data_IF_165634714102
#
_entry.id   IF_165634714102
#
_cell.length_a   1.000
_cell.length_b   1.000
_cell.length_c   1.000
_cell.angle_alpha   90.00
_cell.angle_beta   90.00
_cell.angle_gamma   90.00
#
_symmetry.space_group_name_H-M   'P 1'
#
loop_
_entity.id
_entity.type
_entity.pdbx_description
1 polymer ?
#
# COMPACT_ATOMS: atom_id res chain seq x y z
N UNK A 1 17.51 2.60 0.37
CA UNK A 1 17.15 1.13 0.28
C UNK A 1 16.69 0.61 -1.15
N UNK A 2 17.00 -0.77 -1.20
CA UNK A 2 17.34 -1.46 -2.51
C UNK A 2 16.29 -2.03 -3.01
N UNK A 3 15.04 -2.11 -3.93
CA UNK A 3 14.45 -3.53 -3.49
C UNK A 3 14.61 -4.58 -3.82
N UNK A 4 14.10 -5.52 -3.27
CA UNK A 4 13.89 -6.66 -2.95
C UNK A 4 14.00 -7.89 -4.09
N UNK A 5 14.55 -7.70 -5.52
CA UNK A 5 13.78 -7.75 -6.96
C UNK A 5 14.47 -9.04 -6.95
N UNK A 6 15.78 -9.47 -6.49
CA UNK A 6 15.78 -10.82 -6.60
C UNK A 6 15.24 -12.05 -5.93
N UNK A 7 14.43 -12.08 -5.36
CA UNK A 7 13.20 -12.80 -4.41
C UNK A 7 12.31 -13.47 -5.58
N UNK A 8 12.05 -12.20 -6.36
CA UNK A 8 10.98 -12.74 -7.95
C UNK A 8 11.75 -13.11 -8.75
N UNK A 9 13.14 -12.95 -8.62
CA UNK A 9 13.98 -13.46 -9.79
C UNK A 9 14.19 -12.56 -10.85
N UNK A 10 14.04 -10.65 -10.98
CA UNK A 10 13.75 -10.03 -11.21
C UNK A 10 15.64 -9.13 -11.05
N UNK A 11 15.92 -8.60 -11.72
CA UNK A 11 17.00 -7.45 -11.52
C UNK A 11 16.67 -5.92 -12.77
N UNK A 12 17.70 -4.80 -12.64
CA UNK A 12 17.37 -3.55 -12.56
C UNK A 12 17.08 -3.65 -14.26
N UNK A 13 17.47 -4.28 -14.87
CA UNK A 13 17.63 -4.33 -16.77
C UNK A 13 15.95 -5.32 -17.45
N UNK A 14 14.97 -5.91 -15.89
CA UNK A 14 13.90 -5.80 -15.97
C UNK A 14 12.80 -4.96 -15.54
N UNK A 15 13.22 -3.90 -15.79
CA UNK A 15 12.42 -2.52 -15.40
C UNK A 15 11.78 -2.24 -16.75
N UNK A 16 10.16 -1.95 -16.89
CA UNK A 16 9.33 -1.77 -18.01
C UNK A 16 9.79 -0.05 -17.67
N UNK A 17 10.79 0.38 -18.58
CA UNK A 17 10.75 1.86 -18.87
C UNK A 17 9.40 2.53 -19.76
N UNK A 18 9.28 4.14 -19.29
CA UNK A 18 8.35 4.76 -19.79
C UNK A 18 8.28 4.88 -21.66
N UNK A 19 9.62 4.71 -22.04
CA UNK A 19 10.39 4.37 -23.43
C UNK A 19 9.51 2.94 -24.28
N UNK A 20 9.08 2.17 -23.70
CA UNK A 20 9.34 0.82 -23.80
C UNK A 20 7.92 0.45 -24.89
N UNK A 21 7.16 1.38 -24.61
CA UNK A 21 5.45 1.49 -25.36
C UNK A 21 4.69 0.04 -24.69
N UNK A 22 5.75 -0.49 -23.86
CA UNK A 22 4.59 -1.22 -23.58
C UNK A 22 3.28 -0.99 -22.41
N UNK A 23 1.85 -1.89 -23.54
CA UNK A 23 0.53 -1.53 -22.83
C UNK A 23 0.68 -1.35 -20.86
N UNK A 24 1.26 -1.97 -20.36
CA UNK A 24 1.25 -2.31 -18.89
C UNK A 24 1.72 -0.91 -18.36
N UNK A 25 2.72 -0.85 -18.66
CA UNK A 25 3.76 0.87 -18.24
C UNK A 25 2.71 1.63 -19.09
N UNK A 26 1.96 1.99 -19.70
CA UNK A 26 1.15 2.84 -20.49
C UNK A 26 0.08 3.29 -19.64
N UNK A 27 -0.74 2.34 -19.09
CA UNK A 27 -1.64 2.15 -17.81
C UNK A 27 -1.41 2.36 -16.90
N UNK A 28 -0.25 1.78 -16.04
CA UNK A 28 0.39 2.00 -14.85
C UNK A 28 0.80 3.87 -15.02
N UNK A 29 1.56 4.50 -15.99
CA UNK A 29 1.62 5.80 -15.92
C UNK A 29 0.46 6.54 -15.89
N UNK A 30 -0.21 6.48 -17.30
CA UNK A 30 -1.94 7.19 -16.93
C UNK A 30 -2.88 7.25 -15.19
N UNK A 31 -2.97 5.89 -14.76
CA UNK A 31 -3.12 5.87 -13.00
C UNK A 31 -2.40 6.49 -12.20
N UNK A 32 -0.86 6.56 -12.31
CA UNK A 32 -0.07 7.03 -11.19
C UNK A 32 -0.52 8.70 -11.85
N UNK A 33 -0.70 9.26 -12.72
CA UNK A 33 -0.89 10.46 -12.90
C UNK A 33 -2.55 11.26 -11.99
N UNK A 34 -3.53 10.06 -12.34
CA UNK A 34 -4.50 10.40 -11.46
C UNK A 34 -4.40 10.39 -9.72
N UNK A 35 -3.33 9.80 -9.46
CA UNK A 35 -3.06 10.12 -8.02
C UNK A 35 -1.97 11.17 -7.76
N UNK A 36 -1.31 12.04 -9.23
CA UNK A 36 -0.29 12.61 -8.70
C UNK A 36 0.66 11.81 -8.46
N UNK A 37 1.11 10.53 -8.70
CA UNK A 37 2.71 10.11 -8.44
C UNK A 37 3.17 9.80 -9.84
N UNK A 38 4.53 10.72 -9.52
CA UNK A 38 5.80 11.28 -10.79
C UNK A 38 6.48 9.94 -10.74
N UNK A 39 6.97 9.45 -10.04
CA UNK A 39 8.11 8.45 -10.18
C UNK A 39 7.89 7.30 -9.39
N UNK A 40 7.76 6.31 -10.62
CA UNK A 40 7.83 4.63 -9.66
C UNK A 40 8.85 4.23 -11.36
N UNK A 41 8.96 2.82 -10.53
CA UNK A 41 9.67 1.66 -11.13
C UNK A 41 8.52 1.12 -11.41
N UNK A 42 8.89 -0.08 -12.15
CA UNK A 42 8.36 -1.00 -12.78
C UNK A 42 8.26 -2.22 -13.18
N UNK A 43 8.20 -3.49 -12.80
CA UNK A 43 8.58 -4.95 -13.06
C UNK A 43 7.29 -6.14 -13.26
N UNK A 44 7.89 -6.55 -13.96
CA UNK A 44 6.81 -7.69 -14.26
C UNK A 44 7.66 -8.99 -13.44
N UNK A 45 6.72 -9.87 -12.79
CA UNK A 45 7.16 -11.15 -12.64
C UNK A 45 6.44 -12.23 -12.49
N UNK A 46 7.07 -13.46 -12.34
CA UNK A 46 5.87 -15.20 -12.58
C UNK A 46 6.06 -15.60 -10.82
N UNK A 47 7.05 -14.83 -9.96
CA UNK A 47 7.26 -15.87 -8.83
C UNK A 47 6.39 -15.85 -8.07
N UNK A 48 4.60 -15.86 -7.95
CA UNK A 48 3.74 -15.94 -7.54
C UNK A 48 2.02 -15.48 -8.22
N UNK A 49 0.80 -15.45 -7.98
CA UNK A 49 -0.23 -14.97 -8.81
C UNK A 49 -0.80 -14.08 -7.55
N UNK A 50 -0.21 -13.47 -6.76
CA UNK A 50 -0.94 -12.51 -5.80
C UNK A 50 -1.51 -10.53 -6.51
N UNK A 51 -1.22 -9.89 -5.50
CA UNK A 51 -1.81 -8.88 -6.01
C UNK A 51 -0.74 -8.20 -6.29
N UNK A 52 -0.48 -6.69 -7.31
CA UNK A 52 0.83 -5.92 -7.02
C UNK A 52 1.53 -5.49 -5.88
N UNK A 53 2.02 -5.60 -6.06
CA UNK A 53 3.18 -5.24 -4.29
C UNK A 53 4.03 -4.39 -5.00
N UNK A 54 4.38 -3.46 -3.69
CA UNK A 54 4.93 -2.08 -3.64
C UNK A 54 6.31 -2.34 -2.74
N UNK A 55 7.65 -2.51 -3.28
CA UNK A 55 8.93 -2.15 -2.29
C UNK A 55 9.00 -0.81 -2.68
N UNK A 56 10.08 -0.91 -1.43
CA UNK A 56 10.40 0.24 -0.88
C UNK A 56 11.77 0.86 -2.03
N UNK A 57 11.76 2.23 -2.09
CA UNK A 57 12.72 2.67 -2.70
C UNK A 57 12.84 3.82 -3.29
N UNK A 58 13.66 4.41 -3.67
CA UNK A 58 13.52 6.08 -4.27
C UNK A 58 14.07 6.23 -5.83
N UNK A 59 13.24 5.84 -7.15
CA UNK A 59 11.55 5.80 -6.59
C UNK A 59 11.31 4.66 -5.87
N UNK A 60 9.83 4.39 -5.80
CA UNK A 60 9.22 3.10 -4.83
C UNK A 60 8.90 2.15 -6.29
N UNK A 61 9.23 0.95 -6.35
CA UNK A 61 8.86 -0.25 -7.39
C UNK A 61 7.54 -0.75 -7.13
N UNK A 62 7.02 -1.17 -8.24
CA UNK A 62 5.88 -2.05 -8.70
C UNK A 62 6.18 -2.98 -9.09
N UNK A 63 6.20 -4.12 -8.45
CA UNK A 63 6.09 -5.60 -8.51
C UNK A 63 4.89 -5.96 -8.85
N UNK A 64 4.65 -6.49 -10.65
CA UNK A 64 3.54 -6.97 -11.10
C UNK A 64 3.27 -8.08 -11.31
N UNK A 65 2.74 -9.40 -10.98
CA UNK A 65 2.58 -10.23 -11.51
C UNK A 65 2.07 -10.71 -12.34
N UNK A 66 2.53 -11.67 -13.79
CA UNK A 66 2.35 -12.03 -15.12
C UNK A 66 0.83 -12.15 -15.37
N UNK A 67 -0.11 -12.50 -14.08
CA UNK A 67 -1.10 -12.77 -14.36
C UNK A 67 -2.22 -11.67 -14.99
N UNK A 68 -1.56 -10.48 -14.36
CA UNK A 68 -2.01 -9.15 -14.54
C UNK A 68 -2.40 -8.44 -15.79
N UNK A 69 -1.59 -8.78 -16.88
CA UNK A 69 -1.10 -8.71 -17.90
C UNK A 69 -2.73 -9.10 -18.53
N UNK A 70 -2.97 -10.31 -18.34
CA UNK A 70 -4.86 -10.67 -18.78
C UNK A 70 -5.54 -10.57 -18.35
N UNK A 71 -5.69 -9.71 -17.53
CA UNK A 71 -7.11 -9.17 -16.88
C UNK A 71 -7.85 -8.14 -17.30
N UNK A 72 -8.94 -8.35 -17.26
CA UNK A 72 -9.42 -6.91 -17.82
C UNK A 72 -9.36 -5.04 -16.96
N UNK A 73 -9.02 -4.59 -18.11
CA UNK A 73 -8.56 -2.91 -17.64
C UNK A 73 -9.31 -2.37 -16.31
N UNK A 74 -10.36 -2.56 -16.22
CA UNK A 74 -10.99 -2.19 -15.17
C UNK A 74 -10.20 -2.86 -14.03
N UNK A 75 -9.79 -3.98 -14.01
CA UNK A 75 -9.15 -4.50 -12.88
C UNK A 75 -7.72 -4.34 -12.62
N UNK A 76 -7.11 -4.37 -14.04
CA UNK A 76 -5.71 -3.71 -13.60
C UNK A 76 -5.41 -2.37 -13.14
N UNK A 77 -6.42 -1.56 -13.44
CA UNK A 77 -7.15 -0.47 -13.07
C UNK A 77 -6.49 0.03 -11.47
N UNK A 78 -7.96 -0.90 -10.51
CA UNK A 78 -7.86 -1.06 -9.37
C UNK A 78 -6.50 -1.60 -8.85
N UNK A 79 -5.90 -2.66 -9.23
CA UNK A 79 -4.55 -2.82 -9.02
C UNK A 79 -3.53 -2.08 -8.65
N UNK A 80 -3.00 -1.08 -9.84
CA UNK A 80 -2.51 -0.26 -9.87
C UNK A 80 -2.83 1.28 -9.15
N UNK A 81 -4.42 1.32 -9.27
CA UNK A 81 -4.72 2.77 -8.46
C UNK A 81 -4.38 2.30 -6.96
N UNK A 82 -4.57 0.85 -6.53
CA UNK A 82 -4.96 0.85 -5.21
C UNK A 82 -3.30 1.21 -4.52
N UNK A 83 -2.10 0.64 -5.54
CA UNK A 83 -0.81 0.91 -4.89
C UNK A 83 -0.53 2.51 -5.15
N UNK A 84 -0.91 3.34 -6.50
CA UNK A 84 -0.78 4.28 -6.24
C UNK A 84 -1.29 5.55 -5.16
N UNK A 85 -2.78 4.83 -4.45
CA UNK A 85 -2.88 5.48 -3.43
C UNK A 85 -1.89 5.33 -2.68
N UNK A 86 -1.44 4.13 -1.87
CA UNK A 86 -0.68 4.21 -0.65
C UNK A 86 0.47 4.74 -1.04
N UNK A 87 0.91 4.79 -2.57
CA UNK A 87 2.61 5.59 -2.64
C UNK A 87 2.08 6.99 -2.03
N UNK A 88 1.18 7.37 -3.05
CA UNK A 88 0.80 8.69 -2.76
C UNK A 88 0.78 9.42 -1.52
N UNK A 89 -0.62 8.60 -0.64
CA UNK A 89 -0.04 8.87 0.88
C UNK A 89 0.91 8.96 1.91
N UNK A 90 2.10 8.29 1.54
CA UNK A 90 3.38 7.49 2.13
C UNK A 90 3.03 6.42 3.44
N UNK A 91 2.20 5.53 2.79
CA UNK A 91 1.80 4.72 3.49
C UNK A 91 1.71 3.61 2.95
N UNK A 92 2.05 2.81 1.72
CA UNK A 92 2.87 1.88 1.34
C UNK A 92 3.11 0.77 2.14
N UNK A 93 4.25 0.98 3.41
CA UNK A 93 4.66 0.37 4.52
C UNK A 93 3.67 -0.45 4.87
N UNK A 94 2.26 -0.07 5.36
CA UNK A 94 1.23 -0.73 5.59
C UNK A 94 0.94 -2.08 5.04
N UNK A 95 1.30 -2.06 3.14
CA UNK A 95 0.97 -2.76 2.80
C UNK A 95 1.42 -4.58 2.53
N UNK A 96 2.76 -3.72 3.01
CA UNK A 96 4.42 -5.10 3.31
C UNK A 96 4.17 -5.60 4.47
N UNK A 97 4.13 -4.51 5.74
CA UNK A 97 4.40 -4.84 7.05
C UNK A 97 3.70 -5.34 7.61
N UNK A 98 3.56 -6.53 8.59
CA UNK A 98 2.49 -6.32 9.76
C UNK A 98 2.43 -5.55 10.90
N UNK A 99 1.21 -5.19 10.98
CA UNK A 99 1.03 -4.10 12.06
C UNK A 99 1.71 -4.43 13.28
N UNK A 100 2.11 -5.28 14.11
CA UNK A 100 3.04 -5.19 14.98
C UNK A 100 4.65 -4.48 14.45
N UNK A 101 4.97 -5.17 13.42
CA UNK A 101 6.15 -4.37 13.10
C UNK A 101 6.28 -2.40 12.38
N UNK A 102 4.42 -2.35 12.02
CA UNK A 102 4.48 -0.75 12.01
C UNK A 102 4.77 -0.22 13.22
N UNK A 103 3.97 -0.74 14.71
CA UNK A 103 3.82 -0.16 15.99
C UNK A 103 5.39 -0.37 16.62
N UNK A 104 5.91 -1.23 16.42
CA UNK A 104 7.52 -0.91 16.76
C UNK A 104 8.50 0.09 16.12
N UNK A 105 8.20 0.35 14.78
CA UNK A 105 8.72 1.43 13.86
C UNK A 105 8.13 2.56 14.37
N UNK A 106 7.23 2.95 14.31
CA UNK A 106 6.59 3.98 15.22
C UNK A 106 6.86 4.67 16.64
N UNK A 107 7.00 3.38 17.48
CA UNK A 107 7.61 3.36 18.59
C UNK A 107 9.19 3.96 18.42
N UNK A 108 9.58 3.09 18.01
CA UNK A 108 11.45 3.04 17.50
C UNK A 108 11.38 4.61 16.78
N UNK A 109 11.22 5.29 16.16
CA UNK A 109 11.13 6.66 15.71
C UNK A 109 10.56 7.45 16.25
N UNK A 110 9.85 7.51 17.08
CA UNK A 110 9.24 8.15 18.11
C UNK A 110 10.20 8.33 19.40
N UNK A 111 10.93 7.15 19.70
CA UNK A 111 11.89 7.11 20.63
C UNK A 111 13.24 7.84 20.26
N UNK A 112 13.58 7.98 19.42
CA UNK A 112 14.86 8.45 18.72
C UNK A 112 14.93 10.21 18.96
N UNK A 113 13.74 10.85 19.29
CA UNK A 113 13.60 11.97 19.27
C UNK A 113 12.71 12.31 20.79
N UNK A 114 11.83 11.76 21.48
CA UNK A 114 12.01 11.56 22.61
C UNK A 114 12.22 10.27 23.16
N UNK A 115 12.88 10.73 24.07
CA UNK A 115 13.30 9.51 24.95
C UNK A 115 12.61 8.97 26.02
N UNK A 116 12.93 7.86 25.90
CA UNK A 116 11.82 7.14 27.23
C UNK A 116 10.51 6.82 26.61
N UNK A 117 10.44 7.35 25.32
CA UNK A 117 8.93 6.74 24.67
C UNK A 117 8.94 5.32 25.03
N UNK A 118 7.21 4.97 24.75
CA UNK A 118 7.47 3.20 24.88
C UNK A 118 8.03 2.62 25.86
N UNK A 119 8.61 3.22 27.51
CA UNK A 119 8.65 2.54 28.05
C UNK A 119 10.23 1.78 28.60
N UNK A 120 10.65 1.43 29.36
CA UNK A 120 12.13 0.42 29.71
C UNK A 120 11.99 -0.80 28.79
N UNK A 121 12.47 -0.55 27.54
CA UNK A 121 13.01 -1.42 26.49
C UNK A 121 14.53 -1.42 25.81
N UNK A 122 15.08 -2.50 26.05
CA UNK A 122 16.20 -2.51 25.57
C UNK A 122 16.39 -2.63 23.79
N UNK A 123 15.54 -3.85 23.56
CA UNK A 123 15.10 -3.60 22.19
C UNK A 123 14.75 -2.42 21.28
N UNK A 124 13.52 -1.89 21.89
CA UNK A 124 13.26 -0.54 21.72
C UNK A 124 14.30 0.65 21.52
N UNK A 125 15.27 0.76 22.50
CA UNK A 125 16.56 1.35 22.66
C UNK A 125 17.23 1.72 21.45
N UNK A 126 17.56 -0.23 20.90
CA UNK A 126 18.76 -0.65 19.90
C UNK A 126 17.89 -0.41 18.71
N UNK A 127 16.81 -0.74 18.35
CA UNK A 127 15.94 -0.27 17.15
C UNK A 127 15.99 1.34 16.92
N UNK A 128 15.74 1.92 17.70
CA UNK A 128 15.55 3.52 18.12
C UNK A 128 16.73 4.26 17.24
N UNK A 129 18.05 3.68 17.96
CA UNK A 129 19.68 3.92 17.30
C UNK A 129 19.64 3.54 15.91
N UNK A 130 19.06 2.80 15.52
CA UNK A 130 19.71 2.20 14.18
C UNK A 130 18.99 2.75 13.12
N UNK A 131 17.39 3.29 13.81
CA UNK A 131 17.01 4.43 12.96
C UNK A 131 17.13 5.59 12.70
N UNK A 132 17.90 6.04 14.17
CA UNK A 132 18.57 7.42 14.10
C UNK A 132 19.67 7.69 13.31
N UNK A 133 20.51 6.51 12.68
CA UNK A 133 21.82 6.58 12.18
C UNK A 133 21.36 6.35 10.77
N UNK A 134 20.08 5.89 10.74
CA UNK A 134 19.77 5.39 8.92
C UNK A 134 18.96 6.65 8.18
N UNK A 135 18.80 7.25 9.08
CA UNK A 135 17.58 8.46 8.28
C UNK A 135 18.23 9.78 7.87
N UNK A 136 18.09 9.77 6.65
CA UNK A 136 18.58 11.43 6.03
C UNK A 136 18.23 12.55 6.78
N UNK A 137 19.10 13.17 6.61
CA UNK A 137 19.06 14.74 7.31
C UNK A 137 17.83 15.85 7.40
N UNK A 138 17.17 15.58 5.74
CA UNK A 138 16.57 15.89 5.85
C UNK A 138 14.94 15.26 6.80
N UNK A 139 14.63 13.87 6.17
CA UNK A 139 13.82 13.01 7.44
C UNK A 139 14.13 13.64 8.68
N UNK A 140 14.93 13.34 9.26
CA UNK A 140 15.62 14.20 10.44
C UNK A 140 14.73 15.25 11.20
N UNK A 141 15.08 15.96 10.23
CA UNK A 141 14.58 17.23 10.54
C UNK A 141 13.10 16.96 10.93
N UNK A 142 11.98 16.37 9.96
CA UNK A 142 10.90 16.33 9.95
C UNK A 142 10.24 15.46 10.89
N UNK A 143 11.02 14.61 11.44
CA UNK A 143 10.40 13.59 12.31
C UNK A 143 11.27 14.49 13.89
N UNK A 144 11.81 15.60 14.14
CA UNK A 144 12.17 16.45 15.37
C UNK A 144 10.98 17.18 15.55
N UNK A 145 10.17 17.29 14.79
CA UNK A 145 8.62 18.13 14.36
C UNK A 145 7.92 17.16 14.94
N UNK A 146 7.86 16.20 14.20
CA UNK A 146 6.46 15.14 14.11
C UNK A 146 6.36 14.49 15.38
N UNK A 147 7.35 14.02 15.88
CA UNK A 147 7.49 12.91 17.02
C UNK A 147 7.32 13.37 18.22
N UNK A 148 7.92 14.47 18.57
CA UNK A 148 6.61 15.07 20.06
C UNK A 148 5.12 15.51 19.92
N UNK A 149 4.55 15.31 18.64
CA UNK A 149 3.25 15.41 18.63
C UNK A 149 2.52 14.02 18.47
N UNK A 150 2.80 13.10 17.77
CA UNK A 150 2.73 11.58 18.33
C UNK A 150 3.14 11.14 19.57
N UNK A 151 3.97 11.46 20.25
CA UNK A 151 4.19 11.09 21.65
C UNK A 151 3.08 11.53 22.55
N UNK A 152 2.48 12.70 22.45
CA UNK A 152 1.35 13.25 23.21
C UNK A 152 -0.15 12.64 22.55
N UNK A 153 -0.58 12.30 21.19
CA UNK A 153 -1.16 11.29 20.74
C UNK A 153 -1.24 10.48 20.12
N UNK A 154 -0.40 8.84 20.70
CA UNK A 154 -0.07 7.92 20.19
C UNK A 154 -1.09 7.00 19.41
N UNK A 155 -0.75 6.31 18.53
CA UNK A 155 -1.86 5.32 17.44
C UNK A 155 -1.80 4.60 18.47
N UNK A 156 -3.56 4.38 19.36
CA UNK A 156 -3.66 3.61 20.00
C UNK A 156 -4.24 1.63 19.44
N UNK A 157 -4.50 1.58 18.34
CA UNK A 157 -4.86 0.58 17.87
C UNK A 157 -4.14 0.57 16.25
N UNK A 158 -2.82 0.25 16.48
CA UNK A 158 -2.16 -0.10 15.19
C UNK A 158 -2.74 -0.99 13.94
N UNK A 159 -3.23 -2.52 14.41
CA UNK A 159 -4.02 -2.95 13.20
C UNK A 159 -4.67 -2.57 12.75
N UNK A 160 -6.45 -1.75 13.77
CA UNK A 160 -7.03 -1.07 13.09
C UNK A 160 -6.91 0.24 12.17
N UNK A 161 -6.01 1.13 12.89
CA UNK A 161 -4.99 1.78 11.62
C UNK A 161 -4.76 1.36 10.47
N UNK A 162 -3.71 0.78 10.36
CA UNK A 162 -3.70 -0.08 8.98
C UNK A 162 -4.25 -0.84 8.41
N UNK A 163 -5.40 -1.35 8.92
CA UNK A 163 -6.94 -1.54 7.96
C UNK A 163 -7.54 -0.46 7.44
N UNK A 164 -7.67 0.48 8.01
CA UNK A 164 -8.59 1.61 7.88
C UNK A 164 -7.84 2.44 6.65
N UNK A 165 -5.92 2.25 6.73
CA UNK A 165 -5.43 2.73 5.88
C UNK A 165 -5.59 1.98 4.44
N UNK A 166 -5.74 0.39 4.46
CA UNK A 166 -5.51 -0.39 3.20
C UNK A 166 -7.10 -0.38 2.63
N UNK A 167 -7.92 -0.16 3.12
CA UNK A 167 -9.82 0.31 3.11
C UNK A 167 -9.77 1.58 2.08
N UNK A 168 -8.47 2.56 2.66
CA UNK A 168 -9.14 4.04 2.03
C UNK A 168 -8.41 3.97 0.94
N UNK A 169 -7.12 3.12 0.41
CA UNK A 169 -6.23 2.53 -0.76
C UNK A 169 -7.64 2.40 -1.52
N UNK A 170 -8.08 1.15 -1.85
CA UNK A 170 -8.56 0.33 -2.38
C UNK A 170 -10.45 0.88 -2.50
N UNK A 171 -10.66 1.86 -1.73
CA UNK A 171 -11.87 2.28 -2.01
C UNK A 171 -11.59 3.55 -3.17
N UNK A 172 -10.38 4.27 -2.85
CA UNK A 172 -10.38 4.99 -3.81
C UNK A 172 -9.78 4.00 -5.02
N UNK A 173 -8.97 3.22 -5.39
CA UNK A 173 -9.14 2.26 -6.37
C UNK A 173 -9.99 1.93 -7.09
N UNK A 174 -11.25 1.49 -6.36
CA UNK A 174 -12.79 1.07 -7.18
C UNK A 174 -13.14 2.05 -7.63
N UNK A 175 -13.34 3.34 -6.96
CA UNK A 175 -13.64 4.68 -7.66
C UNK A 175 -13.19 4.67 -9.04
N UNK A 176 -11.68 4.09 -9.33
CA UNK A 176 -11.15 4.89 -10.54
C UNK A 176 -11.73 3.79 -11.63
N UNK A 177 -11.40 2.27 -10.78
CA UNK A 177 -11.65 1.27 -11.27
C UNK A 177 -13.13 1.13 -12.30
N UNK A 178 -13.83 1.91 -11.97
CA UNK A 178 -15.42 1.62 -11.84
C UNK A 178 -16.32 0.35 -12.37
N UNK A 179 -15.71 -0.41 -11.50
CA UNK A 179 -16.00 -1.63 -11.90
C UNK A 179 -16.03 -2.94 -10.28
N UNK A 180 -16.85 -2.59 -9.49
CA UNK A 180 -17.43 -3.54 -8.47
C UNK A 180 -17.25 -4.93 -9.03
N UNK A 181 -18.28 -5.37 -9.65
CA UNK A 181 -17.72 -7.19 -9.83
C UNK A 181 -16.68 -7.48 -9.95
N UNK A 182 -16.32 -7.01 -11.13
CA UNK A 182 -14.84 -7.56 -11.39
C UNK A 182 -13.47 -6.92 -10.54
N UNK A 183 -14.00 -6.01 -9.46
CA UNK A 183 -13.08 -5.93 -8.72
C UNK A 183 -13.04 -7.10 -7.14
N UNK A 184 -14.46 -7.60 -7.02
CA UNK A 184 -14.96 -7.99 -5.98
C UNK A 184 -14.29 -9.85 -6.56
N UNK A 185 -14.55 -10.01 -7.90
CA UNK A 185 -14.04 -11.16 -8.73
C UNK A 185 -12.38 -11.66 -8.40
N UNK A 186 -11.89 -10.46 -8.42
CA UNK A 186 -10.53 -10.47 -7.94
C UNK A 186 -9.62 -10.38 -6.84
N UNK A 187 -10.11 -9.82 -6.26
CA UNK A 187 -10.00 -9.76 -4.85
C UNK A 187 -10.38 -11.22 -4.22
N UNK A 188 -11.36 -12.09 -4.13
CA UNK A 188 -11.48 -13.51 -4.19
C UNK A 188 -10.14 -14.12 -4.84
N UNK A 189 -9.85 -14.06 -5.78
CA UNK A 189 -8.35 -14.84 -6.23
C UNK A 189 -7.66 -14.64 -5.69
N UNK A 190 -7.18 -13.22 -5.30
CA UNK A 190 -5.62 -12.73 -5.19
C UNK A 190 -5.20 -12.54 -3.79
N UNK A 191 -6.58 -12.30 -2.59
CA UNK A 191 -6.57 -11.92 -0.83
C UNK A 191 -6.99 -12.80 -0.57
N UNK A 192 -7.82 -13.98 -0.89
CA UNK A 192 -7.71 -15.26 -0.38
C UNK A 192 -8.24 -16.44 -0.91
N UNK A 193 -8.30 -17.60 -0.62
CA UNK A 193 -8.71 -18.55 -0.41
C UNK A 193 -9.83 -18.82 0.68
N UNK A 194 -11.03 -18.07 -0.24
CA UNK A 194 -12.29 -18.41 1.16
C UNK A 194 -12.85 -20.01 1.02
N UNK A 195 -12.72 -20.49 0.17
CA UNK A 195 -12.86 -22.05 0.79
C UNK A 195 -12.89 -22.87 1.84
N UNK A 196 -13.63 -23.21 2.20
CA UNK A 196 -13.32 -24.31 3.44
C UNK A 196 -13.63 -23.41 4.78
N UNK A 197 -13.36 -21.83 4.38
CA UNK A 197 -13.56 -20.53 5.93
C UNK A 197 -15.00 -20.70 6.19
N UNK A 198 -15.22 -20.70 7.40
CA UNK A 198 -16.81 -20.25 8.20
C UNK A 198 -16.46 -19.72 9.06
N UNK A 199 -17.92 -19.23 10.03
CA UNK A 199 -17.81 -17.86 10.91
C UNK A 199 -16.81 -16.93 11.00
N UNK A 200 -16.09 -16.29 12.04
CA UNK A 200 -15.29 -15.75 12.58
C UNK A 200 -14.15 -15.12 11.33
N UNK A 201 -13.58 -16.68 10.90
CA UNK A 201 -12.27 -16.56 9.51
C UNK A 201 -12.72 -15.86 8.43
N UNK A 202 -14.58 -16.73 8.46
CA UNK A 202 -14.63 -16.07 6.65
C UNK A 202 -14.85 -14.62 6.67
N UNK A 203 -15.65 -14.03 8.07
CA UNK A 203 -15.87 -12.36 7.89
C UNK A 203 -15.06 -11.76 7.76
N UNK A 204 -13.69 -12.18 8.84
CA UNK A 204 -12.10 -11.72 8.18
C UNK A 204 -11.67 -11.63 7.03
N UNK A 205 -11.66 -12.76 6.54
CA UNK A 205 -11.76 -13.08 4.64
C UNK A 205 -12.59 -12.24 3.80
N UNK A 206 -13.55 -11.73 4.28
CA UNK A 206 -14.38 -10.64 3.48
C UNK A 206 -14.12 -9.66 3.70
N UNK A 207 -13.76 -9.22 4.56
CA UNK A 207 -13.55 -8.08 5.52
C UNK A 207 -13.70 -6.65 4.41
N UNK A 208 -12.56 -6.49 3.93
CA UNK A 208 -12.17 -6.04 2.38
C UNK A 208 -13.48 -5.41 1.59
N UNK A 209 -13.53 -6.87 1.04
CA UNK A 209 -15.04 -6.99 0.24
C UNK A 209 -16.56 -6.55 0.36
N UNK A 210 -16.43 -6.68 1.61
CA UNK A 210 -18.14 -6.40 2.38
C UNK A 210 -17.93 -4.66 2.50
N UNK A 211 -16.49 -3.94 3.00
CA UNK A 211 -16.28 -2.82 2.96
C UNK A 211 -16.19 -2.04 1.97
N UNK A 212 -15.99 -2.43 0.59
CA UNK A 212 -16.40 -2.24 -0.88
C UNK A 212 -17.32 -2.12 -1.54
N UNK A 213 -18.31 -3.16 -1.05
CA UNK A 213 -19.82 -3.07 -1.35
C UNK A 213 -20.72 -1.89 -0.28
N UNK A 214 -20.22 -1.85 0.44
CA UNK A 214 -20.71 -0.91 1.81
C UNK A 214 -20.61 0.65 0.94
N UNK A 215 -18.87 1.00 1.19
CA UNK A 215 -18.89 2.09 -0.21
C UNK A 215 -19.27 2.46 -1.08
N UNK A 216 -19.58 1.44 -1.71
CA UNK A 216 -19.82 1.34 -3.31
C UNK A 216 -21.73 2.41 -3.49
N UNK A 217 -22.23 1.55 -1.99
CA UNK A 217 -23.32 2.23 -2.21
C UNK A 217 -23.74 3.62 -1.20
N UNK A 218 -22.55 3.94 -0.80
CA UNK A 218 -22.39 5.34 -0.14
C UNK A 218 -22.86 6.53 -0.67
N UNK A 219 -22.89 7.65 -0.11
CA UNK A 219 -22.99 8.65 -0.33
C UNK A 219 -21.76 9.16 -0.56
N UNK A 220 -21.02 9.04 0.16
CA UNK A 220 -19.76 9.29 -0.45
C UNK A 220 -18.66 8.86 -1.54
N UNK A 221 -19.28 7.38 -1.64
CA UNK A 221 -18.73 6.74 -3.29
C UNK A 221 -19.58 7.52 -4.42
N UNK A 222 -20.70 8.16 -3.79
CA UNK A 222 -21.77 8.92 -5.13
C UNK A 222 -21.01 10.14 -5.53
N UNK A 223 -20.82 10.92 -4.56
CA UNK A 223 -20.18 12.61 -4.50
C UNK A 223 -18.93 12.27 -5.19
N UNK A 224 -18.20 11.34 -4.57
CA UNK A 224 -16.30 11.25 -5.11
C UNK A 224 -16.72 10.96 -6.80
N UNK A 225 -17.80 9.93 -7.06
CA UNK A 225 -17.95 9.23 -8.73
C UNK A 225 -18.08 10.66 -9.59
N UNK A 226 -19.19 11.64 -8.90
CA UNK A 226 -19.63 12.90 -9.63
C UNK A 226 -18.50 13.65 -9.81
N UNK A 227 -17.62 13.89 -8.97
CA UNK A 227 -16.32 14.89 -8.50
C UNK A 227 -15.24 14.22 -9.32
N UNK A 228 -15.15 13.59 -10.20
CA UNK A 228 -14.18 12.74 -11.20
C UNK A 228 -15.20 13.47 -12.65
N UNK A 229 -16.21 13.04 -12.85
CA UNK A 229 -17.08 12.68 -13.95
C UNK A 229 -17.61 11.77 -14.14
N UNK A 230 -18.12 10.99 -12.94
CA UNK A 230 -19.18 9.58 -13.53
C UNK A 230 -20.16 9.59 -12.56
N UNK A 231 -21.10 9.03 -13.03
CA UNK A 231 -22.56 9.07 -12.74
C UNK A 231 -22.68 9.42 -11.13
#
# INVERSE_FOLDING_TARGET
YTPELERYGLSSRDRLSARSGDPLRVLADRVARVFGVENFDLYVHRAHAGSVEVEFGDPPALLVPAHVTTLAESQQVFLFARAMASIRRGVHAVEKLMPRHIEELLNATTRAFVPGFGGADAELDNLSRRIAKAISRRTRKALEESAPLYSGEPVTHVEEWCRRLRLSSARAALVVADDLPGTINLLRRTEGDLAGLRGAALAQGMALIDDLMRFWVSESAFTLRRHIGMT
#
